data_IF_195783999149
#
_entry.id   IF_195783999149
#
_cell.length_a   1.000
_cell.length_b   1.000
_cell.length_c   1.000
_cell.angle_alpha   90.00
_cell.angle_beta   90.00
_cell.angle_gamma   90.00
#
_symmetry.space_group_name_H-M   'P 1'
#
loop_
_entity.id
_entity.type
_entity.pdbx_description
1 polymer ?
#
# COMPACT_ATOMS: atom_id res chain seq x y z
N UNK A 1 -39.95 -8.39 -6.47
CA UNK A 1 -39.36 -7.56 -5.86
C UNK A 1 -37.92 -7.41 -5.00
N UNK A 2 -37.00 -7.35 -5.54
CA UNK A 2 -36.11 -7.64 -4.40
C UNK A 2 -35.54 -6.42 -3.67
N UNK A 3 -34.99 -7.13 -2.36
CA UNK A 3 -34.95 -6.13 -1.00
C UNK A 3 -33.82 -5.09 -1.83
N UNK A 4 -34.28 -3.94 -1.72
CA UNK A 4 -33.30 -3.05 -2.59
C UNK A 4 -32.15 -2.24 -0.98
N UNK A 5 -32.78 -2.93 -0.02
CA UNK A 5 -31.66 -1.98 1.08
C UNK A 5 -30.29 -1.87 0.92
N UNK A 6 -29.77 -3.10 0.74
CA UNK A 6 -28.58 -3.46 1.04
C UNK A 6 -27.64 -3.42 -0.64
N UNK A 7 -28.45 -3.17 -1.34
CA UNK A 7 -28.56 -2.68 -2.58
C UNK A 7 -27.45 -0.76 -2.97
N UNK A 8 -28.86 0.14 -2.16
CA UNK A 8 -28.98 1.06 -1.94
C UNK A 8 -27.56 1.52 -1.06
N UNK A 9 -27.33 0.32 -0.21
CA UNK A 9 -26.12 0.77 0.94
C UNK A 9 -24.98 0.46 0.25
N UNK A 10 -24.88 -0.52 -0.71
CA UNK A 10 -23.67 -0.85 -1.36
C UNK A 10 -23.47 0.59 -2.46
N UNK A 11 -23.92 0.91 -3.22
CA UNK A 11 -24.16 2.14 -3.83
C UNK A 11 -23.76 3.54 -2.91
N UNK A 12 -24.38 3.20 -2.11
CA UNK A 12 -23.76 4.98 -1.25
C UNK A 12 -23.02 4.61 -0.74
N UNK A 13 -22.07 3.45 -0.10
CA UNK A 13 -20.81 3.51 0.16
C UNK A 13 -19.51 3.82 -0.71
N UNK A 14 -20.05 2.99 -1.53
CA UNK A 14 -19.29 3.13 -2.86
C UNK A 14 -18.88 4.18 -3.62
N UNK A 15 -20.03 5.38 -3.85
CA UNK A 15 -19.46 6.85 -3.77
C UNK A 15 -19.33 7.52 -2.79
N UNK A 16 -19.35 7.40 -1.60
CA UNK A 16 -18.54 8.01 -0.86
C UNK A 16 -17.10 7.27 -0.56
N UNK A 17 -16.47 6.52 -0.80
CA UNK A 17 -15.65 6.11 -1.36
C UNK A 17 -14.65 6.71 -2.46
N UNK A 18 -15.79 6.47 -3.80
CA UNK A 18 -14.83 7.48 -4.21
C UNK A 18 -14.44 8.85 -4.37
N UNK A 19 -15.75 9.31 -4.13
CA UNK A 19 -15.75 11.04 -3.97
C UNK A 19 -14.63 11.54 -2.27
N UNK A 20 -14.37 10.14 -1.49
CA UNK A 20 -13.60 10.80 -0.49
C UNK A 20 -11.69 10.60 -1.07
N UNK A 21 -11.37 9.58 -2.20
CA UNK A 21 -10.46 9.33 -3.17
C UNK A 21 -9.91 10.20 -3.64
N UNK A 22 -11.22 10.51 -4.90
CA UNK A 22 -10.58 11.87 -5.80
C UNK A 22 -10.27 13.24 -5.04
N UNK A 23 -11.30 13.52 -3.68
CA UNK A 23 -10.75 14.65 -3.31
C UNK A 23 -9.39 14.52 -2.77
N UNK A 24 -9.11 13.48 -1.65
CA UNK A 24 -7.71 13.38 -1.34
C UNK A 24 -6.59 13.26 -2.40
N UNK A 25 -6.92 12.49 -3.52
CA UNK A 25 -5.94 12.42 -4.38
C UNK A 25 -5.12 14.20 -5.38
N UNK A 26 -6.86 14.61 -5.15
CA UNK A 26 -6.33 16.32 -5.94
C UNK A 26 -5.58 16.72 -4.79
N UNK A 27 -6.05 16.93 -3.46
CA UNK A 27 -4.95 17.55 -2.30
C UNK A 27 -3.68 17.05 -2.08
N UNK A 28 -3.36 15.98 -2.68
CA UNK A 28 -2.37 15.24 -2.60
C UNK A 28 -1.29 16.05 -4.20
N UNK A 29 -1.60 15.96 -4.83
CA UNK A 29 -1.38 16.50 -6.33
C UNK A 29 -1.07 17.71 -6.14
N UNK A 30 -2.16 18.51 -5.39
CA UNK A 30 -1.29 19.93 -5.50
C UNK A 30 -0.24 20.61 -4.44
N UNK A 31 -0.41 19.27 -3.79
CA UNK A 31 0.27 19.92 -2.35
C UNK A 31 1.59 19.21 -2.98
N UNK A 32 1.82 18.37 -3.37
CA UNK A 32 3.10 17.37 -4.04
C UNK A 32 3.72 18.49 -5.05
N UNK A 33 2.76 18.47 -6.05
CA UNK A 33 3.47 19.75 -7.28
C UNK A 33 4.18 21.07 -6.78
N UNK A 34 2.93 21.48 -5.75
CA UNK A 34 4.10 22.73 -5.16
C UNK A 34 4.85 22.84 -4.49
N UNK A 35 5.46 21.40 -3.55
CA UNK A 35 6.29 21.43 -3.07
C UNK A 35 8.10 21.24 -3.86
N UNK A 36 7.48 20.10 -5.15
CA UNK A 36 8.37 20.31 -6.53
C UNK A 36 9.14 21.77 -6.57
N UNK A 37 7.96 22.84 -6.86
CA UNK A 37 8.26 24.05 -7.31
C UNK A 37 9.18 25.05 -6.44
N UNK A 38 8.59 24.99 -5.03
CA UNK A 38 9.45 25.58 -4.18
C UNK A 38 10.78 25.48 -4.29
N UNK A 39 11.98 25.05 -5.21
CA UNK A 39 12.85 24.81 -5.24
C UNK A 39 13.17 25.96 -6.46
N UNK A 40 12.49 26.73 -6.80
CA UNK A 40 12.83 28.23 -7.19
C UNK A 40 12.34 29.16 -6.57
N UNK A 41 13.50 29.97 -6.09
CA UNK A 41 12.91 31.26 -5.06
C UNK A 41 12.12 32.54 -6.20
N UNK A 42 11.12 32.76 -5.39
CA UNK A 42 9.95 34.51 -5.98
C UNK A 42 9.72 34.59 -7.30
N UNK A 43 8.27 35.38 -6.85
CA UNK A 43 7.34 35.82 -7.74
C UNK A 43 5.85 35.09 -8.71
N UNK A 44 5.49 35.35 -7.99
CA UNK A 44 3.92 35.65 -8.88
C UNK A 44 3.17 35.62 -8.01
N UNK A 45 2.66 37.15 -7.20
CA UNK A 45 1.48 37.17 -6.19
C UNK A 45 0.20 36.98 -7.49
N UNK A 46 -0.49 35.54 -7.17
CA UNK A 46 -1.94 36.00 -7.73
C UNK A 46 -3.31 35.28 -6.71
N UNK A 47 -4.21 36.59 -6.69
CA UNK A 47 -5.04 36.05 -5.86
C UNK A 47 -5.91 34.84 -6.58
N UNK A 48 -6.15 33.73 -5.61
CA UNK A 48 -6.89 32.65 -5.45
C UNK A 48 -6.88 32.07 -3.62
N UNK A 49 -7.32 32.64 -2.43
CA UNK A 49 -7.34 32.37 -1.41
C UNK A 49 -7.84 30.65 -0.81
N UNK A 50 -7.55 29.74 -1.75
CA UNK A 50 -7.11 28.69 -1.29
C UNK A 50 -6.62 28.53 -0.90
N UNK A 51 -6.00 28.48 0.83
CA UNK A 51 -5.12 28.10 1.48
C UNK A 51 -4.42 26.61 1.12
N UNK A 52 -3.57 26.54 0.33
CA UNK A 52 -3.19 25.34 0.05
C UNK A 52 -2.51 24.73 1.48
N UNK A 53 -2.77 23.70 1.50
CA UNK A 53 -2.52 23.05 2.90
C UNK A 53 -0.96 22.54 2.53
N UNK A 54 -0.55 21.88 3.68
CA UNK A 54 0.70 21.55 3.53
C UNK A 54 0.86 20.73 3.18
N UNK A 55 1.45 19.12 2.63
CA UNK A 55 1.44 17.96 2.63
C UNK A 55 1.39 17.56 3.71
N UNK A 56 2.20 17.86 5.10
CA UNK A 56 2.10 17.51 6.33
C UNK A 56 0.37 17.56 6.89
N UNK A 57 -0.20 18.46 6.45
CA UNK A 57 -1.63 18.52 7.06
C UNK A 57 -2.33 17.94 6.38
N UNK A 58 -2.28 17.58 4.86
CA UNK A 58 -3.42 16.47 4.14
C UNK A 58 -2.73 15.08 4.43
N UNK A 59 -1.76 14.77 4.89
CA UNK A 59 -1.03 13.22 5.04
C UNK A 59 -2.34 13.22 6.43
N UNK A 60 -1.63 14.44 7.50
CA UNK A 60 -2.76 13.91 8.50
C UNK A 60 -4.14 13.82 8.54
N UNK A 61 -5.25 14.65 7.67
CA UNK A 61 -6.38 14.50 7.12
C UNK A 61 -6.35 13.18 7.06
N UNK A 62 -5.58 12.64 6.41
CA UNK A 62 -6.06 11.52 5.49
C UNK A 62 -5.91 9.96 6.42
N UNK A 63 -4.59 10.24 7.38
CA UNK A 63 -4.63 9.42 8.87
C UNK A 63 -5.75 9.21 9.65
N UNK A 64 -6.40 10.57 10.02
CA UNK A 64 -7.56 10.69 10.35
C UNK A 64 -8.59 9.75 10.22
N UNK A 65 -9.20 10.23 8.99
CA UNK A 65 -9.94 9.40 8.21
C UNK A 65 -10.23 8.01 7.50
N UNK A 66 -8.99 7.78 7.30
CA UNK A 66 -8.76 6.06 6.69
C UNK A 66 -9.09 5.30 7.67
N UNK A 67 -9.44 5.02 9.12
CA UNK A 67 -9.87 4.21 9.62
C UNK A 67 -11.33 3.56 9.12
N UNK A 68 -12.39 4.64 9.37
CA UNK A 68 -13.90 4.86 8.39
C UNK A 68 -13.89 4.15 7.16
N UNK A 69 -12.54 5.02 6.41
CA UNK A 69 -12.86 4.51 4.82
C UNK A 69 -12.46 3.13 4.57
N UNK A 70 -11.41 2.27 5.84
CA UNK A 70 -11.12 1.00 5.50
C UNK A 70 -12.55 0.33 6.15
N UNK A 71 -13.29 0.84 7.19
CA UNK A 71 -14.42 0.28 7.62
C UNK A 71 -15.55 -0.13 6.25
N UNK A 72 -15.73 0.89 5.42
CA UNK A 72 -16.81 1.36 4.61
C UNK A 72 -16.12 0.36 3.34
N UNK A 73 -15.10 0.44 2.81
CA UNK A 73 -14.44 -0.62 1.79
C UNK A 73 -15.12 -1.69 2.19
N UNK A 74 -14.59 -2.93 3.82
CA UNK A 74 -14.86 -3.53 4.19
C UNK A 74 -16.18 -4.09 3.38
N UNK A 75 -17.24 -3.08 3.61
CA UNK A 75 -18.88 -3.30 3.53
C UNK A 75 -19.28 -3.21 2.37
N UNK A 76 -18.34 -2.29 1.39
CA UNK A 76 -18.50 -2.23 -0.38
C UNK A 76 -18.01 -3.78 -0.61
N UNK A 77 -16.58 -4.09 -0.47
CA UNK A 77 -16.29 -5.52 -0.72
C UNK A 77 -17.45 -6.75 -0.89
N UNK A 78 -18.22 -6.75 1.32
CA UNK A 78 -19.13 -7.80 1.38
C UNK A 78 -20.38 -7.50 0.65
N UNK A 79 -20.78 -6.31 0.29
CA UNK A 79 -22.00 -6.09 -0.43
C UNK A 79 -21.91 -6.31 -1.72
N UNK A 80 -21.01 -5.72 -2.19
CA UNK A 80 -20.79 -6.00 -3.95
C UNK A 80 -20.38 -7.62 -4.01
N UNK A 81 -19.89 -8.24 -3.27
CA UNK A 81 -19.45 -9.52 -3.71
C UNK A 81 -20.95 -10.60 -3.84
N UNK A 82 -22.36 -9.71 -2.72
CA UNK A 82 -23.46 -10.35 -2.39
C UNK A 82 -24.11 -9.87 -3.48
N UNK A 83 -24.04 -8.54 -4.35
CA UNK A 83 -24.87 -7.92 -5.67
C UNK A 83 -24.09 -9.07 -6.88
N UNK A 84 -23.21 -9.31 -7.22
CA UNK A 84 -22.55 -9.81 -8.17
C UNK A 84 -23.04 -11.06 -8.10
N UNK A 85 -23.11 -11.91 -6.85
CA UNK A 85 -23.88 -13.61 -6.83
C UNK A 85 -25.37 -13.14 -7.14
N UNK A 86 -25.94 -11.98 -6.83
CA UNK A 86 -27.04 -11.78 -6.92
C UNK A 86 -27.58 -11.96 -8.62
N UNK A 87 -26.63 -11.03 -9.42
CA UNK A 87 -26.77 -10.77 -10.65
C UNK A 87 -26.21 -11.44 -11.72
N UNK A 88 -25.31 -12.51 -11.20
CA UNK A 88 -25.37 -13.48 -11.71
C UNK A 88 -26.20 -14.96 -11.59
N UNK A 89 -27.12 -14.86 -10.43
CA UNK A 89 -27.70 -15.82 -10.70
C UNK A 89 -29.31 -15.44 -11.00
N UNK A 90 -29.84 -14.20 -11.32
CA UNK A 90 -30.58 -13.83 -12.31
C UNK A 90 -30.17 -13.65 -14.27
N UNK A 91 -28.35 -14.17 -14.21
CA UNK A 91 -28.16 -13.78 -15.61
C UNK A 91 -28.40 -12.44 -15.94
N UNK A 92 -28.30 -11.80 -15.23
CA UNK A 92 -28.19 -10.18 -15.18
C UNK A 92 -26.20 -9.63 -15.79
N UNK A 93 -26.11 -8.91 -16.08
CA UNK A 93 -24.38 -8.17 -16.40
C UNK A 93 -23.61 -7.67 -15.07
N UNK A 94 -22.61 -8.51 -15.08
CA UNK A 94 -22.02 -8.06 -13.62
C UNK A 94 -20.55 -7.27 -14.33
N UNK A 95 -20.83 -6.66 -14.92
CA UNK A 95 -19.40 -6.07 -15.79
C UNK A 95 -19.29 -4.46 -15.42
N UNK A 96 -21.17 -3.86 -15.22
CA UNK A 96 -20.37 -2.96 -14.63
C UNK A 96 -20.49 -2.35 -13.22
N UNK A 97 -20.83 -3.69 -12.20
CA UNK A 97 -20.21 -3.53 -11.27
C UNK A 97 -18.28 -4.45 -10.97
N UNK A 98 -17.78 -4.99 -12.02
CA UNK A 98 -16.72 -5.43 -11.66
C UNK A 98 -16.20 -4.05 -12.17
N UNK A 99 -16.17 -3.61 -13.11
CA UNK A 99 -15.54 -1.86 -13.80
C UNK A 99 -15.57 -1.23 -12.39
N UNK A 100 -16.61 -0.85 -11.71
CA UNK A 100 -17.22 -0.36 -9.72
C UNK A 100 -15.53 -0.32 -8.99
N UNK A 101 -15.60 -1.92 -9.40
CA UNK A 101 -14.50 -1.89 -8.37
C UNK A 101 -13.10 -1.89 -8.79
N UNK A 102 -12.66 -2.00 -9.99
CA UNK A 102 -11.69 -1.90 -10.78
C UNK A 102 -11.13 -0.27 -10.49
N UNK A 103 -12.09 0.36 -11.01
CA UNK A 103 -11.95 1.88 -10.36
C UNK A 103 -11.81 2.64 -9.07
N UNK A 104 -12.13 1.60 -8.17
CA UNK A 104 -12.17 2.00 -6.84
C UNK A 104 -10.69 1.87 -6.37
N UNK A 105 -9.96 0.42 -7.19
CA UNK A 105 -9.08 -0.26 -6.61
C UNK A 105 -7.92 0.93 -7.37
N UNK A 106 -7.77 0.95 -8.90
CA UNK A 106 -7.27 1.86 -9.17
C UNK A 106 -6.52 3.42 -8.57
N UNK A 107 -7.75 4.11 -8.09
CA UNK A 107 -7.90 5.27 -7.42
C UNK A 107 -7.24 4.90 -5.87
N UNK A 108 -7.74 3.89 -5.46
CA UNK A 108 -6.87 3.66 -4.26
C UNK A 108 -5.59 3.49 -4.39
N UNK A 109 -5.09 2.83 -5.25
CA UNK A 109 -3.55 2.69 -5.62
C UNK A 109 -3.21 3.98 -6.02
N UNK A 110 -3.49 4.59 -6.41
CA UNK A 110 -3.45 6.27 -7.19
C UNK A 110 -2.89 7.21 -5.64
N UNK A 111 -3.69 6.71 -4.50
CA UNK A 111 -3.94 7.20 -3.55
C UNK A 111 -2.48 6.80 -2.21
N UNK A 112 -2.28 5.56 -2.46
CA UNK A 112 -1.09 5.05 -1.81
C UNK A 112 0.13 5.67 -2.64
N UNK A 113 0.35 5.78 -4.10
CA UNK A 113 1.25 6.43 -4.46
C UNK A 113 1.69 7.49 -3.95
N UNK A 114 0.77 8.64 -4.21
CA UNK A 114 0.40 10.22 -4.04
C UNK A 114 1.31 10.58 -2.36
N UNK A 115 0.38 9.61 -1.14
CA UNK A 115 0.75 9.27 0.59
C UNK A 115 2.38 9.39 0.29
N UNK A 116 3.16 8.28 -0.10
CA UNK A 116 4.09 7.53 -0.57
C UNK A 116 4.93 8.97 -0.51
N UNK A 117 5.02 9.51 -1.60
CA UNK A 117 5.33 10.10 -2.47
C UNK A 117 5.84 12.14 -1.58
N UNK A 118 4.39 12.12 -0.65
CA UNK A 118 4.33 13.26 -0.12
C UNK A 118 4.95 12.78 1.27
N UNK A 119 4.92 11.69 1.78
CA UNK A 119 5.17 11.51 3.04
C UNK A 119 7.10 11.39 2.99
N UNK A 120 7.95 10.83 1.60
CA UNK A 120 9.41 11.45 1.41
C UNK A 120 9.42 13.16 1.58
N UNK A 121 8.81 13.60 1.07
CA UNK A 121 9.06 15.05 0.52
C UNK A 121 8.86 15.49 2.29
N UNK A 122 8.01 15.34 3.28
CA UNK A 122 7.72 15.69 4.02
C UNK A 122 9.60 15.27 5.06
N UNK A 123 9.92 13.93 4.79
CA UNK A 123 11.54 13.64 5.89
C UNK A 123 12.01 14.64 5.19
N UNK A 124 12.80 14.23 3.45
CA UNK A 124 13.64 15.57 3.02
C UNK A 124 13.79 16.77 3.20
N UNK A 125 12.51 17.35 3.50
CA UNK A 125 12.63 19.22 4.19
C UNK A 125 13.23 18.71 5.86
N UNK A 126 12.04 17.69 6.48
CA UNK A 126 12.98 18.14 7.82
C UNK A 126 14.67 17.83 7.93
N UNK A 127 15.24 17.27 7.31
CA UNK A 127 16.82 16.56 6.89
C UNK A 127 17.38 18.02 6.57
N UNK A 128 16.78 18.68 5.67
CA UNK A 128 16.98 20.08 4.97
C UNK A 128 17.00 21.16 5.96
N UNK A 129 15.88 21.41 6.64
CA UNK A 129 15.44 22.03 7.98
C UNK A 129 16.20 21.70 8.64
N UNK A 130 17.10 21.24 9.35
CA UNK A 130 18.32 20.51 10.09
C UNK A 130 19.45 21.16 9.65
N UNK A 131 20.17 21.02 8.67
CA UNK A 131 20.87 20.86 7.97
C UNK A 131 21.20 22.58 7.92
N UNK A 132 20.35 23.45 7.08
CA UNK A 132 20.12 25.18 7.27
C UNK A 132 20.16 25.68 8.54
N UNK A 133 19.89 25.43 9.56
CA UNK A 133 20.45 25.80 10.69
C UNK A 133 21.39 25.92 11.36
N UNK A 134 22.60 25.73 10.61
CA UNK A 134 23.42 25.63 10.97
C UNK A 134 24.28 26.80 10.34
N UNK A 135 24.15 27.83 9.87
CA UNK A 135 25.16 28.77 9.11
C UNK A 135 24.50 30.16 9.20
N UNK A 136 24.47 31.67 10.13
CA UNK A 136 25.61 32.26 9.94
C UNK A 136 25.64 33.24 11.39
N UNK A 137 27.15 33.14 11.97
CA UNK A 137 27.97 33.85 12.14
C UNK A 137 28.16 34.56 13.62
N UNK A 138 28.94 34.82 14.14
CA UNK A 138 29.81 34.73 15.53
C UNK A 138 29.60 35.13 16.72
N UNK A 139 30.17 34.56 17.49
CA UNK A 139 31.45 35.18 18.88
C UNK A 139 31.05 34.37 19.82
N UNK A 140 33.08 34.12 20.56
CA UNK A 140 33.14 33.26 21.46
C UNK A 140 32.88 32.10 21.92
N UNK A 141 33.64 31.66 21.81
CA UNK A 141 34.80 30.20 22.52
C UNK A 141 34.31 30.08 23.82
N UNK A 142 33.29 29.53 23.90
CA UNK A 142 33.08 28.27 25.06
C UNK A 142 33.14 26.98 24.76
N UNK A 143 34.13 26.33 24.94
CA UNK A 143 34.18 24.59 25.56
C UNK A 143 33.11 24.37 25.31
N UNK A 144 32.38 23.29 24.59
CA UNK A 144 31.44 22.12 24.57
C UNK A 144 32.29 20.73 23.59
N UNK A 145 33.22 20.20 24.20
CA UNK A 145 33.62 18.94 23.53
C UNK A 145 32.85 18.07 24.08
N UNK A 146 31.70 18.16 24.42
CA UNK A 146 30.66 16.84 24.51
C UNK A 146 29.47 16.38 23.85
N UNK A 147 29.30 17.10 22.64
CA UNK A 147 28.14 16.94 21.75
C UNK A 147 28.37 15.97 20.46
N UNK A 148 29.74 16.54 20.29
CA UNK A 148 30.67 15.03 19.35
C UNK A 148 30.09 13.82 19.71
N UNK A 149 30.37 13.30 21.13
CA UNK A 149 31.09 11.97 21.31
C UNK A 149 29.19 11.31 21.55
N UNK A 150 28.25 12.27 21.95
CA UNK A 150 26.92 11.36 21.92
C UNK A 150 25.96 11.05 20.65
N UNK A 151 26.22 11.44 19.18
CA UNK A 151 26.22 11.39 18.06
C UNK A 151 27.01 10.32 17.52
N UNK A 152 28.55 10.19 17.91
CA UNK A 152 29.10 9.06 17.18
C UNK A 152 28.69 8.07 17.97
N UNK A 153 28.42 8.11 19.32
CA UNK A 153 28.53 6.98 20.42
C UNK A 153 26.75 6.11 19.85
N UNK A 154 26.08 7.11 19.60
CA UNK A 154 24.84 6.67 19.02
C UNK A 154 24.05 5.98 17.77
N UNK A 155 25.49 6.44 16.86
CA UNK A 155 25.37 5.68 15.22
C UNK A 155 26.36 4.26 15.57
N UNK A 156 27.37 4.11 16.65
CA UNK A 156 27.70 3.25 16.74
C UNK A 156 26.78 2.25 17.43
N UNK A 157 25.83 2.54 18.53
CA UNK A 157 24.54 1.78 18.92
C UNK A 157 24.26 1.23 18.19
N UNK A 158 23.45 2.62 17.05
CA UNK A 158 22.46 1.93 15.82
C UNK A 158 23.39 0.83 14.97
N UNK A 159 24.49 0.87 14.57
CA UNK A 159 25.12 -0.21 13.71
C UNK A 159 25.09 -1.96 14.68
N UNK A 160 25.65 -1.47 15.43
CA UNK A 160 25.70 -2.87 16.88
C UNK A 160 24.21 -3.41 16.86
N UNK A 161 23.14 -3.10 16.73
CA UNK A 161 21.91 -3.03 16.52
C UNK A 161 21.48 -3.92 14.97
N UNK A 162 21.59 -3.10 14.35
CA UNK A 162 21.79 -3.73 12.70
C UNK A 162 22.48 -5.08 12.94
N UNK A 163 23.71 -4.88 13.22
CA UNK A 163 24.68 -6.47 13.08
C UNK A 163 23.95 -7.73 14.05
N UNK A 164 23.39 -6.89 15.39
CA UNK A 164 22.72 -7.94 16.33
C UNK A 164 20.92 -8.56 15.12
N UNK A 165 20.35 -7.51 15.10
CA UNK A 165 19.06 -8.05 14.01
C UNK A 165 19.26 -8.68 13.17
N UNK A 166 20.65 -8.69 11.92
CA UNK A 166 20.74 -9.44 11.01
C UNK A 166 20.94 -10.72 11.41
N UNK A 167 21.71 -10.92 12.47
CA UNK A 167 21.92 -12.35 13.34
C UNK A 167 21.04 -12.97 13.77
N UNK A 168 19.83 -12.44 14.43
CA UNK A 168 18.87 -12.82 15.08
C UNK A 168 17.79 -13.21 14.02
N UNK A 169 17.41 -12.63 12.76
CA UNK A 169 16.86 -12.66 11.25
C UNK A 169 17.45 -13.81 10.49
N UNK A 170 18.93 -14.26 10.77
CA UNK A 170 19.38 -15.61 10.18
C UNK A 170 19.36 -16.68 11.35
N UNK A 171 18.75 -16.91 12.41
CA UNK A 171 19.38 -17.56 13.67
C UNK A 171 18.26 -18.94 13.22
N UNK A 172 18.78 -19.96 13.18
CA UNK A 172 18.37 -21.18 12.91
C UNK A 172 17.13 -21.28 13.73
N UNK A 173 15.96 -21.94 13.45
CA UNK A 173 14.74 -21.91 14.07
C UNK A 173 14.76 -23.34 13.85
N UNK A 174 14.77 -24.03 15.92
CA UNK A 174 14.67 -25.39 15.67
C UNK A 174 13.21 -25.86 16.59
N UNK A 175 12.47 -26.73 15.53
CA UNK A 175 11.08 -27.28 15.59
C UNK A 175 11.48 -28.45 16.77
N UNK A 176 10.50 -28.57 17.88
CA UNK A 176 10.51 -29.31 19.06
C UNK A 176 10.85 -31.01 18.79
N UNK A 177 10.82 -31.40 17.79
CA UNK A 177 11.37 -33.01 17.36
C UNK A 177 13.29 -32.93 17.19
N UNK A 178 13.27 -31.55 16.98
CA UNK A 178 15.11 -31.37 17.01
C UNK A 178 15.74 -30.53 15.52
N UNK A 179 14.30 -30.90 14.98
CA UNK A 179 14.92 -30.63 12.91
C UNK A 179 14.82 -28.52 13.04
N UNK A 180 15.50 -28.53 11.84
CA UNK A 180 15.85 -26.87 11.35
C UNK A 180 14.33 -26.96 10.83
N UNK A 181 13.91 -25.78 11.12
CA UNK A 181 12.29 -25.35 10.55
C UNK A 181 12.60 -24.78 8.88
N UNK A 182 13.85 -24.53 7.95
CA UNK A 182 13.89 -24.32 7.01
C UNK A 182 14.44 -25.53 6.13
N UNK A 183 14.68 -26.84 6.90
CA UNK A 183 14.78 -28.00 6.01
C UNK A 183 13.32 -28.80 6.46
N UNK A 184 12.45 -28.15 7.40
CA UNK A 184 10.79 -28.79 7.27
C UNK A 184 10.11 -27.91 6.35
N UNK A 185 10.65 -27.01 5.95
CA UNK A 185 10.10 -25.94 5.29
C UNK A 185 10.30 -26.29 3.24
N UNK A 186 11.88 -27.05 3.58
CA UNK A 186 12.37 -27.70 2.17
C UNK A 186 11.73 -28.36 1.61
N UNK A 187 11.85 -29.91 3.01
CA UNK A 187 10.67 -30.85 2.64
C UNK A 187 9.25 -30.74 2.13
N UNK A 188 8.55 -30.22 2.51
CA UNK A 188 7.31 -29.85 2.71
C UNK A 188 7.20 -29.40 0.62
N UNK A 189 8.12 -28.13 0.60
CA UNK A 189 7.81 -27.83 -0.54
C UNK A 189 8.28 -28.91 -1.94
N UNK A 190 9.18 -29.82 -1.25
CA UNK A 190 9.65 -31.15 -1.76
C UNK A 190 8.42 -32.46 -2.35
N UNK A 191 7.61 -32.00 -1.31
CA UNK A 191 6.64 -33.36 -1.16
C UNK A 191 5.44 -32.76 -1.96
N UNK A 192 4.90 -30.93 -1.46
CA UNK A 192 4.30 -31.01 -2.98
C UNK A 192 4.72 -30.77 -4.20
N UNK A 193 5.76 -30.61 -4.99
CA UNK A 193 6.20 -30.60 -6.18
C UNK A 193 5.72 -31.77 -6.86
N UNK A 194 6.35 -33.46 -5.86
CA UNK A 194 6.10 -34.49 -6.16
C UNK A 194 4.63 -35.06 -6.49
N UNK A 195 3.67 -34.18 -5.50
CA UNK A 195 1.95 -34.45 -5.52
C UNK A 195 1.73 -34.08 -7.02
N UNK A 196 1.74 -33.01 -7.69
CA UNK A 196 1.77 -31.93 -8.63
C UNK A 196 2.38 -33.01 -10.25
N UNK A 197 3.34 -33.60 -10.27
CA UNK A 197 3.46 -34.92 -11.12
C UNK A 197 2.57 -36.30 -11.21
N UNK A 198 1.59 -35.50 -11.87
CA UNK A 198 0.32 -36.40 -12.03
C UNK A 198 0.96 -37.10 -13.88
N UNK A 199 1.02 -38.37 -13.70
CA UNK A 199 1.58 -39.16 -14.92
C UNK A 199 0.59 -39.00 -15.94
N UNK A 200 1.30 -37.97 -17.14
CA UNK A 200 0.64 -37.86 -18.24
C UNK A 200 0.25 -39.76 -18.85
N UNK A 201 -1.04 -39.93 -18.75
CA UNK A 201 -1.57 -40.77 -19.36
C UNK A 201 -1.47 -41.06 -20.75
N UNK A 202 -0.70 -41.64 -21.67
CA UNK A 202 -0.46 -41.60 -22.93
C UNK A 202 -1.87 -42.03 -23.49
N UNK A 203 -3.17 -41.37 -23.81
CA UNK A 203 -4.13 -41.98 -24.58
C UNK A 203 -3.84 -43.02 -25.81
N UNK A 204 -3.27 -43.98 -25.95
CA UNK A 204 -2.76 -44.73 -27.48
C UNK A 204 -4.14 -44.44 -28.30
N UNK A 205 -3.69 -43.75 -29.58
CA UNK A 205 -4.92 -43.57 -30.07
C UNK A 205 -5.02 -45.06 -31.49
N UNK A 206 -5.93 -45.80 -30.79
CA UNK A 206 -6.23 -46.77 -31.52
C UNK A 206 -7.72 -47.01 -30.80
N UNK A 207 -8.51 -47.46 -31.84
CA UNK A 207 -10.17 -47.16 -32.33
C UNK A 207 -10.88 -46.24 -32.40
N UNK A 208 -11.18 -45.62 -33.21
CA UNK A 208 -11.90 -46.18 -33.99
C UNK A 208 -12.21 -45.90 -35.48
N UNK A 209 -12.71 -46.65 -36.38
CA UNK A 209 -13.98 -46.62 -36.78
C UNK A 209 -14.79 -48.39 -37.77
N UNK A 210 -15.67 -48.51 -37.28
CA UNK A 210 -16.59 -48.64 -38.31
C UNK A 210 -17.93 -49.43 -37.76
N UNK A 211 -19.11 -49.53 -37.86
CA UNK A 211 -20.20 -50.15 -38.48
C UNK A 211 -21.34 -49.26 -38.79
N UNK A 212 -21.39 -48.93 -40.15
CA UNK A 212 -22.76 -48.75 -40.97
C UNK A 212 -23.77 -50.30 -40.85
N UNK A 213 -25.09 -50.03 -40.92
CA UNK A 213 -26.01 -50.70 -41.31
C UNK A 213 -27.47 -50.90 -40.23
N UNK A 214 -28.25 -50.74 -41.22
CA UNK A 214 -29.44 -50.79 -41.96
C UNK A 214 -30.39 -49.77 -41.33
#
# INVERSE_FOLDING_TARGET
MIPTGYRAEFESKAEKILNWLDTRIESLELTTMKAANEEQPDLINQENSQRVESPSAVISKIDKELPEIKEDMVLVNTLGERYRKDLSQAGENVEELDQLFEDIEERWSMLDQLYKKASVLIEDRAISSQIVSSEETPVQQASSEKTSKSICDSVETFKQWLEEAKTEATRQIKCKDGNELDELIADFTVSLRSFHHIPQISISSKFIPVLYRV
#
